data_IF_719623845009
#
_entry.id   IF_719623845009
#
_cell.length_a   1.000
_cell.length_b   1.000
_cell.length_c   1.000
_cell.angle_alpha   90.00
_cell.angle_beta   90.00
_cell.angle_gamma   90.00
#
_symmetry.space_group_name_H-M   'P 1'
#
loop_
_entity.id
_entity.type
_entity.pdbx_description
1 polymer ?
#
# COMPACT_ATOMS: atom_id res chain seq x y z
N UNK A 1 19.41 -28.58 -31.20
CA UNK A 1 18.33 -28.40 -30.62
C UNK A 1 17.33 -29.56 -29.69
N UNK A 2 17.77 -28.80 -28.41
CA UNK A 2 16.95 -29.82 -27.44
C UNK A 2 17.07 -28.97 -26.08
N UNK A 3 15.86 -27.59 -25.99
CA UNK A 3 16.16 -26.73 -24.93
C UNK A 3 14.66 -26.11 -24.34
N UNK A 4 13.78 -27.49 -24.93
CA UNK A 4 12.12 -26.96 -24.75
C UNK A 4 11.31 -27.99 -23.64
N UNK A 5 12.39 -28.84 -22.88
CA UNK A 5 11.75 -29.73 -22.01
C UNK A 5 11.33 -29.02 -20.39
N UNK A 6 12.53 -28.64 -20.24
CA UNK A 6 12.75 -27.46 -18.72
C UNK A 6 11.05 -26.41 -18.50
N UNK A 7 10.99 -26.21 -19.46
CA UNK A 7 9.94 -24.62 -19.33
C UNK A 7 8.45 -25.65 -19.46
N UNK A 8 8.12 -26.86 -20.19
CA UNK A 8 6.69 -27.46 -20.10
C UNK A 8 6.84 -27.63 -19.11
N UNK A 9 7.42 -28.13 -17.79
CA UNK A 9 7.29 -28.99 -17.10
C UNK A 9 7.12 -28.18 -15.73
N UNK A 10 7.70 -26.89 -15.56
CA UNK A 10 7.27 -25.93 -15.11
C UNK A 10 6.03 -25.46 -14.77
N UNK A 11 5.25 -25.10 -16.30
CA UNK A 11 4.04 -24.31 -16.93
C UNK A 11 2.76 -25.91 -16.18
N UNK A 12 3.47 -27.02 -16.32
CA UNK A 12 2.35 -27.82 -15.97
C UNK A 12 2.34 -27.75 -13.91
N UNK A 13 3.46 -27.37 -13.42
CA UNK A 13 3.20 -27.20 -12.03
C UNK A 13 2.81 -26.41 -11.39
N UNK A 14 3.22 -24.99 -12.14
CA UNK A 14 2.26 -23.52 -12.08
C UNK A 14 0.55 -24.53 -12.17
N UNK A 15 0.42 -24.81 -13.09
CA UNK A 15 -1.45 -25.34 -13.59
C UNK A 15 -1.63 -26.07 -12.65
N UNK A 16 -0.98 -26.73 -11.89
CA UNK A 16 -1.50 -28.00 -10.75
C UNK A 16 -1.13 -27.34 -9.54
N UNK A 17 -0.94 -26.17 -9.25
CA UNK A 17 -0.63 -25.72 -7.92
C UNK A 17 0.95 -26.23 -6.77
N UNK A 18 1.45 -27.02 -7.67
CA UNK A 18 2.35 -27.53 -6.95
C UNK A 18 3.74 -27.43 -6.75
N UNK A 19 3.94 -26.03 -7.25
CA UNK A 19 5.07 -25.15 -8.00
C UNK A 19 5.46 -25.15 -6.16
N UNK A 20 7.36 -25.10 -5.84
CA UNK A 20 7.66 -24.76 -4.54
C UNK A 20 8.50 -23.95 -5.26
N UNK A 21 8.51 -22.73 -4.42
CA UNK A 21 9.44 -21.53 -4.62
C UNK A 21 10.19 -20.88 -2.94
N UNK A 22 11.42 -21.41 -3.08
CA UNK A 22 12.62 -20.88 -2.56
C UNK A 22 12.80 -19.61 -2.86
N UNK A 23 13.24 -18.77 -1.27
CA UNK A 23 13.68 -17.39 -0.98
C UNK A 23 15.13 -17.41 -1.26
N UNK A 24 15.85 -16.89 -2.20
CA UNK A 24 17.06 -16.60 -2.53
C UNK A 24 17.41 -14.98 -1.94
N UNK A 25 18.35 -14.43 -1.80
CA UNK A 25 19.09 -13.24 -1.44
C UNK A 25 19.60 -13.08 -2.33
N UNK A 26 19.59 -13.16 -3.63
CA UNK A 26 20.68 -12.48 -4.85
C UNK A 26 20.03 -13.32 -6.25
N UNK A 27 19.76 -12.14 -7.16
CA UNK A 27 18.89 -12.44 -8.49
C UNK A 27 19.49 -13.28 -9.06
N UNK A 28 19.05 -14.29 -9.56
CA UNK A 28 19.51 -15.26 -10.56
C UNK A 28 19.16 -14.96 -12.34
N UNK A 29 20.43 -15.13 -12.39
CA UNK A 29 20.44 -14.80 -14.13
C UNK A 29 19.22 -15.32 -14.97
N UNK A 30 18.24 -14.09 -15.34
CA UNK A 30 17.05 -14.94 -16.18
C UNK A 30 17.68 -15.22 -17.49
N UNK A 31 16.98 -16.07 -18.01
CA UNK A 31 17.10 -16.93 -19.64
C UNK A 31 17.29 -16.09 -20.63
N UNK A 32 16.09 -14.85 -19.92
CA UNK A 32 16.04 -14.52 -21.28
C UNK A 32 16.49 -12.81 -21.05
N UNK A 33 17.24 -12.39 -22.26
CA UNK A 33 18.03 -11.07 -22.39
C UNK A 33 18.19 -9.62 -21.11
N UNK A 34 19.51 -9.36 -21.40
CA UNK A 34 19.90 -8.08 -20.99
C UNK A 34 19.24 -6.90 -20.65
N UNK A 35 18.60 -6.91 -19.69
CA UNK A 35 17.81 -5.05 -18.95
C UNK A 35 18.82 -5.15 -18.06
N UNK A 36 19.89 -4.15 -18.37
CA UNK A 36 20.79 -3.45 -16.97
C UNK A 36 19.93 -2.21 -16.79
N UNK A 37 19.45 -2.51 -16.07
CA UNK A 37 19.05 -1.29 -14.83
C UNK A 37 19.54 -0.76 -13.86
N UNK A 38 20.45 0.27 -13.62
CA UNK A 38 21.73 0.31 -13.16
C UNK A 38 20.70 0.73 -11.49
N UNK A 39 21.70 -0.08 -10.52
CA UNK A 39 21.43 -0.28 -9.24
C UNK A 39 21.77 0.67 -8.36
N UNK A 40 20.79 1.17 -7.54
CA UNK A 40 21.11 1.87 -6.69
C UNK A 40 21.09 1.41 -5.24
N UNK A 41 22.38 1.28 -5.11
CA UNK A 41 22.48 0.75 -3.92
C UNK A 41 21.50 1.44 -2.54
N UNK A 42 20.47 1.16 -2.01
CA UNK A 42 19.85 1.24 -0.96
C UNK A 42 19.66 -0.11 -0.03
N UNK A 43 19.95 -0.11 0.91
CA UNK A 43 19.92 -1.29 1.88
C UNK A 43 18.38 -2.21 1.66
N UNK A 44 18.09 -2.74 1.19
CA UNK A 44 16.81 -3.20 1.12
C UNK A 44 17.20 -4.63 0.44
N UNK A 45 16.69 -5.77 1.73
CA UNK A 45 16.70 -6.86 1.20
C UNK A 45 15.67 -7.54 0.26
N UNK A 46 16.11 -7.44 -1.04
CA UNK A 46 15.35 -8.00 -1.99
C UNK A 46 15.36 -9.19 -1.81
N UNK A 47 14.49 -10.12 -1.49
CA UNK A 47 14.36 -11.27 -1.69
C UNK A 47 13.47 -11.91 -2.89
N UNK A 48 14.51 -12.82 -3.72
CA UNK A 48 13.48 -13.46 -4.96
C UNK A 48 13.52 -14.78 -4.71
N UNK A 49 12.37 -14.67 -5.42
CA UNK A 49 11.94 -16.18 -5.26
C UNK A 49 12.13 -17.15 -6.54
N UNK A 50 12.71 -18.20 -6.31
CA UNK A 50 13.34 -19.48 -7.26
C UNK A 50 12.57 -20.10 -6.86
N UNK A 51 12.52 -21.09 -8.24
CA UNK A 51 11.50 -22.63 -8.13
C UNK A 51 12.93 -23.76 -7.29
N UNK A 52 12.42 -24.19 -5.98
CA UNK A 52 12.93 -24.89 -5.70
C UNK A 52 12.85 -26.44 -4.87
N UNK A 53 13.64 -27.05 -4.46
CA UNK A 53 13.69 -28.50 -3.68
C UNK A 53 13.47 -27.99 -2.41
N UNK A 54 12.17 -29.59 -1.57
CA UNK A 54 12.15 -28.68 -0.04
C UNK A 54 13.02 -29.03 0.74
N UNK A 55 13.91 -28.32 1.37
CA UNK A 55 14.72 -28.12 2.09
C UNK A 55 14.60 -26.91 2.65
N UNK A 56 14.12 -26.57 4.23
CA UNK A 56 14.95 -26.23 4.86
C UNK A 56 12.99 -24.45 5.59
N UNK A 57 12.67 -24.84 6.74
CA UNK A 57 12.84 -24.03 7.87
C UNK A 57 11.50 -22.80 7.61
N UNK A 58 11.02 -22.90 8.88
CA UNK A 58 10.06 -21.77 8.95
C UNK A 58 10.30 -19.95 8.87
N UNK A 59 10.44 -20.10 7.97
CA UNK A 59 11.16 -18.42 7.29
C UNK A 59 10.45 -17.35 8.80
N UNK A 60 10.68 -16.78 9.27
CA UNK A 60 11.59 -16.06 10.29
C UNK A 60 10.35 -14.95 10.74
N UNK A 61 9.12 -15.10 10.88
CA UNK A 61 7.91 -14.01 11.62
C UNK A 61 8.90 -13.01 12.29
N UNK A 62 9.19 -11.80 11.74
CA UNK A 62 9.10 -10.83 12.61
C UNK A 62 8.34 -10.43 12.81
N UNK A 63 7.87 -10.68 14.20
CA UNK A 63 7.38 -9.71 14.97
C UNK A 63 7.00 -9.01 15.09
N UNK A 64 6.68 -7.86 13.79
CA UNK A 64 6.49 -6.24 14.22
C UNK A 64 5.80 -5.75 15.54
N UNK A 65 6.22 -5.19 16.80
CA UNK A 65 5.08 -4.58 17.34
C UNK A 65 4.81 -3.27 17.35
N UNK A 66 3.33 -2.97 17.17
CA UNK A 66 2.61 -2.24 16.84
C UNK A 66 1.96 -1.72 18.08
N UNK A 67 1.68 -0.15 18.53
CA UNK A 67 0.91 0.37 19.25
C UNK A 67 0.07 0.80 18.69
N UNK A 68 -1.12 0.23 19.38
CA UNK A 68 -2.47 0.89 18.49
C UNK A 68 -3.21 2.45 19.56
N UNK A 69 -3.36 3.23 18.36
CA UNK A 69 -3.56 4.38 18.51
C UNK A 69 -5.54 4.79 18.06
N UNK A 70 -6.02 4.60 19.02
CA UNK A 70 -7.49 5.24 18.90
C UNK A 70 -7.47 6.66 17.95
N UNK A 71 -8.66 6.15 16.81
CA UNK A 71 -8.78 7.38 16.09
C UNK A 71 -10.88 7.85 16.42
N UNK A 72 -11.61 8.99 16.28
CA UNK A 72 -12.31 9.27 16.08
C UNK A 72 -13.17 8.55 15.27
N UNK A 73 -14.30 8.17 15.26
CA UNK A 73 -15.23 7.71 14.19
C UNK A 73 -15.98 8.67 13.49
N UNK A 74 -15.81 9.87 13.11
CA UNK A 74 -16.93 10.93 12.81
C UNK A 74 -16.84 10.67 11.08
N UNK A 75 -16.68 9.87 10.66
CA UNK A 75 -16.74 9.93 8.91
C UNK A 75 -15.24 10.47 8.53
N UNK A 76 -14.15 10.54 9.17
CA UNK A 76 -12.82 11.43 9.01
C UNK A 76 -11.61 10.18 9.19
N UNK A 77 -12.26 8.93 9.52
CA UNK A 77 -10.77 8.17 10.38
C UNK A 77 -9.76 7.73 9.60
N UNK A 78 -10.04 7.87 8.31
CA UNK A 78 -8.50 7.15 6.89
C UNK A 78 -8.05 8.52 7.70
N UNK A 79 -8.35 10.01 6.96
CA UNK A 79 -7.11 11.08 7.13
C UNK A 79 -7.02 11.72 8.47
N UNK A 80 -7.65 11.22 9.52
CA UNK A 80 -7.29 11.42 10.99
C UNK A 80 -6.15 10.33 11.28
N UNK A 81 -6.75 9.04 11.07
CA UNK A 81 -5.35 8.54 11.48
C UNK A 81 -3.75 8.52 10.76
N UNK A 82 -3.87 9.51 9.09
CA UNK A 82 -3.22 9.67 8.55
C UNK A 82 -2.11 10.72 9.08
N UNK A 83 -2.72 12.09 9.60
CA UNK A 83 -2.46 13.33 9.97
C UNK A 83 -2.31 12.89 11.43
N UNK A 84 -2.63 11.98 11.99
CA UNK A 84 -2.30 11.70 13.45
C UNK A 84 -1.01 10.81 13.60
N UNK A 85 -0.29 10.01 12.43
CA UNK A 85 0.55 9.37 12.24
C UNK A 85 1.89 9.78 11.97
N UNK A 86 1.43 10.96 11.05
CA UNK A 86 2.26 12.10 10.31
C UNK A 86 2.98 12.63 11.61
N UNK A 87 1.73 13.28 12.17
CA UNK A 87 2.42 13.99 13.02
C UNK A 87 3.36 13.16 14.46
N UNK A 88 2.71 12.22 14.86
CA UNK A 88 3.85 11.49 15.61
C UNK A 88 5.17 10.86 15.42
N UNK A 89 5.33 10.91 13.69
CA UNK A 89 6.85 10.58 13.31
C UNK A 89 7.59 11.63 13.48
N UNK A 90 6.94 13.03 13.80
CA UNK A 90 7.74 14.25 13.83
C UNK A 90 7.79 14.52 15.34
N UNK A 91 7.07 14.19 16.12
CA UNK A 91 7.02 13.87 17.98
C UNK A 91 5.80 15.44 18.10
N UNK A 92 5.25 15.62 17.17
CA UNK A 92 4.14 16.92 16.98
C UNK A 92 3.01 15.96 18.00
N UNK A 93 2.00 16.07 19.16
CA UNK A 93 1.37 16.05 19.81
C UNK A 93 -0.22 17.51 18.98
N UNK A 94 -1.17 16.40 18.37
CA UNK A 94 -2.22 17.38 17.99
C UNK A 94 -3.25 17.11 18.98
N UNK A 95 -4.35 18.34 19.32
CA UNK A 95 -5.07 18.30 19.91
C UNK A 95 -6.62 17.70 19.11
N UNK A 96 -7.78 16.97 19.51
CA UNK A 96 -8.73 17.04 18.88
C UNK A 96 -9.28 17.68 17.59
N UNK A 97 -8.65 18.79 17.54
CA UNK A 97 -9.57 20.39 16.80
C UNK A 97 -8.54 20.03 15.81
N UNK A 98 -7.52 20.23 15.89
CA UNK A 98 -6.46 20.59 15.09
C UNK A 98 -6.30 19.22 14.25
N UNK A 99 -6.36 17.55 14.99
CA UNK A 99 -6.62 16.50 14.14
C UNK A 99 -8.10 16.48 13.13
N UNK A 100 -8.82 17.14 13.64
CA UNK A 100 -9.90 17.54 12.37
C UNK A 100 -9.33 18.06 11.61
N UNK A 101 -8.72 19.53 11.57
CA UNK A 101 -8.98 20.61 10.61
C UNK A 101 -8.03 20.18 9.68
N UNK A 102 -6.76 19.77 10.36
CA UNK A 102 -5.88 18.89 9.46
C UNK A 102 -6.30 17.78 8.64
N UNK A 103 -7.06 16.71 8.97
CA UNK A 103 -7.69 15.79 8.09
C UNK A 103 -8.36 16.76 7.52
N UNK A 104 -9.19 17.65 7.32
CA UNK A 104 -10.44 17.74 6.48
C UNK A 104 -9.22 18.80 5.80
N UNK A 105 -8.26 19.03 5.99
CA UNK A 105 -7.28 19.96 4.53
C UNK A 105 -6.60 19.09 3.41
N UNK A 106 -6.24 17.35 4.47
CA UNK A 106 -5.83 16.73 3.81
C UNK A 106 -6.94 16.46 2.94
N UNK A 107 -8.31 16.19 3.32
CA UNK A 107 -9.28 15.26 2.04
C UNK A 107 -9.32 16.89 0.93
N UNK A 108 -9.39 17.77 1.22
CA UNK A 108 -9.27 18.43 -0.05
C UNK A 108 -8.06 18.79 -0.48
N UNK A 109 -6.96 18.52 -0.27
CA UNK A 109 -5.75 18.30 -1.19
C UNK A 109 -6.16 17.32 -1.96
N UNK A 110 -6.64 16.01 -1.84
CA UNK A 110 -7.31 14.96 -2.74
C UNK A 110 -7.93 15.61 -3.69
N UNK A 111 -9.23 16.04 -3.46
CA UNK A 111 -9.89 16.56 -3.98
C UNK A 111 -9.53 17.45 -5.03
N UNK A 112 -8.66 18.30 -4.51
CA UNK A 112 -8.15 19.20 -5.47
C UNK A 112 -7.56 18.70 -6.58
N UNK A 113 -6.21 17.63 -6.53
CA UNK A 113 -5.44 17.31 -7.18
C UNK A 113 -6.57 16.04 -8.32
N UNK A 114 -7.36 15.43 -7.63
CA UNK A 114 -8.10 14.67 -8.52
C UNK A 114 -8.89 15.52 -9.35
N UNK A 115 -9.70 16.40 -8.98
CA UNK A 115 -10.90 17.26 -9.84
C UNK A 115 -10.90 18.44 -10.11
N UNK A 116 -9.64 19.00 -9.59
CA UNK A 116 -9.62 20.49 -10.25
C UNK A 116 -9.01 21.02 -11.84
N UNK A 117 -7.75 19.83 -11.78
CA UNK A 117 -6.82 19.46 -12.66
C UNK A 117 -6.64 18.51 -13.51
N UNK A 118 -6.90 18.75 -14.78
CA UNK A 118 -6.64 16.95 -16.08
C UNK A 118 -5.37 16.93 -15.83
N UNK A 119 -4.39 17.55 -15.69
CA UNK A 119 -2.83 17.21 -16.12
C UNK A 119 -2.51 16.72 -14.67
N UNK A 120 -2.75 17.54 -13.19
CA UNK A 120 -2.14 16.81 -12.31
C UNK A 120 -3.12 15.21 -11.90
N UNK A 121 -4.52 14.91 -12.00
CA UNK A 121 -5.06 14.25 -11.85
C UNK A 121 -4.04 12.87 -12.43
N UNK A 122 -3.48 13.01 -13.89
CA UNK A 122 -2.67 12.29 -14.43
C UNK A 122 -1.33 11.55 -14.17
N UNK A 123 -0.96 12.62 -13.08
CA UNK A 123 -0.13 11.48 -12.10
C UNK A 123 -0.35 10.24 -11.21
N UNK A 124 -1.62 10.00 -10.83
CA UNK A 124 -2.30 9.68 -10.04
C UNK A 124 -2.69 8.44 -10.72
N UNK A 125 -2.61 7.89 -11.70
CA UNK A 125 -3.31 6.86 -12.87
C UNK A 125 -4.19 5.92 -11.69
N UNK A 126 -3.12 4.79 -10.70
CA UNK A 126 -3.50 4.09 -10.05
C UNK A 126 -4.87 4.38 -9.35
N UNK A 127 -4.78 5.70 -8.55
CA UNK A 127 -6.00 6.16 -7.86
C UNK A 127 -7.04 6.41 -9.20
N UNK A 128 -6.64 7.17 -10.12
CA UNK A 128 -7.94 7.38 -10.75
C UNK A 128 -8.41 6.03 -11.58
N UNK A 129 -7.94 4.77 -11.61
CA UNK A 129 -8.25 3.33 -12.37
C UNK A 129 -9.56 2.91 -10.88
N UNK A 130 -8.29 3.10 -9.89
CA UNK A 130 -9.27 2.50 -7.77
C UNK A 130 -10.75 3.17 -8.24
N UNK A 131 -10.76 4.88 -8.71
CA UNK A 131 -12.35 5.52 -8.55
C UNK A 131 -13.08 5.29 -9.68
N UNK A 132 -12.37 5.46 -10.64
CA UNK A 132 -13.62 4.92 -12.01
C UNK A 132 -13.92 3.42 -12.07
N UNK A 133 -13.46 2.32 -11.12
CA UNK A 133 -13.71 0.92 -11.36
C UNK A 133 -15.39 0.75 -10.29
N UNK A 134 -15.01 1.47 -9.58
CA UNK A 134 -16.31 2.28 -8.62
C UNK A 134 -17.12 2.68 -8.64
N UNK A 135 -17.19 4.04 -9.60
CA UNK A 135 -18.13 5.14 -10.01
C UNK A 135 -17.45 5.81 -10.55
N UNK A 136 -18.42 7.17 -11.22
CA UNK A 136 -17.80 7.80 -12.22
C UNK A 136 -17.28 9.34 -11.68
N UNK A 137 -15.91 9.42 -12.21
CA UNK A 137 -15.16 10.92 -11.82
C UNK A 137 -16.30 11.73 -11.08
N UNK A 138 -17.33 12.03 -11.93
CA UNK A 138 -17.89 13.41 -11.40
C UNK A 138 -18.49 12.82 -10.40
N UNK A 139 -19.44 11.65 -9.51
CA UNK A 139 -19.50 11.43 -8.67
C UNK A 139 -18.80 11.38 -7.58
N UNK A 140 -17.77 11.04 -7.85
CA UNK A 140 -16.90 11.27 -6.89
C UNK A 140 -16.52 12.67 -6.36
N UNK A 141 -16.29 13.50 -7.12
CA UNK A 141 -15.70 14.62 -6.93
C UNK A 141 -17.10 15.46 -5.98
N UNK A 142 -18.27 15.08 -6.38
CA UNK A 142 -19.81 15.88 -5.51
C UNK A 142 -19.41 15.16 -4.24
N UNK A 143 -19.00 13.49 -4.05
CA UNK A 143 -19.03 13.31 -2.74
C UNK A 143 -17.35 13.61 -1.86
N UNK A 144 -16.81 13.57 -2.20
CA UNK A 144 -15.14 13.41 -1.42
C UNK A 144 -15.26 15.07 -0.86
N UNK A 145 -15.38 16.14 -1.16
CA UNK A 145 -15.38 17.13 -0.81
C UNK A 145 -16.67 16.94 0.93
N UNK A 146 -17.01 16.24 0.99
CA UNK A 146 -18.25 16.29 2.04
C UNK A 146 -17.58 15.96 3.31
N UNK A 147 -18.59 16.34 4.87
CA UNK A 147 -17.55 15.70 6.03
C UNK A 147 -17.54 14.10 6.52
N UNK A 148 -19.12 13.34 5.60
CA UNK A 148 -19.28 12.83 5.97
C UNK A 148 -18.69 11.41 5.15
N UNK A 149 -17.53 11.74 3.94
CA UNK A 149 -17.52 10.84 3.07
C UNK A 149 -16.02 10.02 3.95
N UNK A 150 -16.66 8.44 3.78
CA UNK A 150 -15.34 8.20 3.81
C UNK A 150 -14.02 7.54 2.59
N UNK A 151 -13.02 7.70 2.97
CA UNK A 151 -12.07 7.70 1.72
C UNK A 151 -11.25 6.36 2.33
N UNK A 152 -11.18 5.20 1.19
CA UNK A 152 -10.23 4.58 1.38
C UNK A 152 -9.08 4.23 0.13
N UNK A 153 -8.77 3.42 -0.62
CA UNK A 153 -7.61 3.05 -1.27
C UNK A 153 -7.10 4.08 -2.13
N UNK A 154 -8.09 4.62 -2.80
CA UNK A 154 -7.91 5.62 -3.66
C UNK A 154 -7.68 6.50 -3.38
N UNK A 155 -7.87 7.21 -2.48
CA UNK A 155 -7.42 8.55 -1.30
C UNK A 155 -5.83 8.10 -0.68
N UNK A 156 -5.83 6.84 -0.58
CA UNK A 156 -4.10 6.26 -0.57
C UNK A 156 -3.17 6.50 -1.15
N UNK A 157 -3.63 6.05 -2.55
CA UNK A 157 -2.49 6.30 -3.40
C UNK A 157 -2.47 7.62 -4.08
N UNK A 158 -3.38 8.61 -3.94
CA UNK A 158 -2.81 9.92 -3.95
C UNK A 158 -2.23 10.55 -2.65
N UNK A 159 -2.87 10.00 -1.52
CA UNK A 159 -1.55 10.71 -0.41
C UNK A 159 -0.48 10.30 -0.26
N UNK A 160 -0.14 8.78 -0.54
CA UNK A 160 1.00 8.46 -0.57
C UNK A 160 2.11 9.00 -1.63
N UNK A 161 1.67 9.52 -2.68
CA UNK A 161 2.09 10.13 -3.60
C UNK A 161 2.54 12.31 -2.88
N UNK A 162 1.49 12.52 -2.96
CA UNK A 162 1.36 13.72 -2.27
C UNK A 162 2.26 14.54 -1.20
N UNK A 163 1.93 13.35 -0.20
CA UNK A 163 3.58 13.37 0.82
C UNK A 163 4.68 12.56 0.78
N UNK A 164 4.94 12.02 -0.28
CA UNK A 164 5.90 11.33 -1.07
C UNK A 164 6.63 10.27 0.28
N UNK A 165 5.91 9.61 0.74
CA UNK A 165 5.71 8.86 1.94
C UNK A 165 4.95 7.39 1.79
N UNK A 166 5.07 6.13 1.83
CA UNK A 166 4.46 5.15 1.60
C UNK A 166 3.60 4.90 3.13
N UNK A 167 2.68 4.87 2.61
CA UNK A 167 1.35 4.45 3.50
C UNK A 167 1.23 3.03 3.71
N UNK A 168 1.90 1.96 4.85
CA UNK A 168 1.79 0.91 4.63
C UNK A 168 0.05 0.96 5.91
N UNK A 169 -1.39 -0.01 4.79
CA UNK A 169 -2.33 -0.47 5.62
C UNK A 169 -1.93 -1.42 6.79
N UNK A 170 -1.86 -1.74 8.02
CA UNK A 170 -2.22 -3.01 8.36
C UNK A 170 -3.54 -3.87 9.03
N UNK A 171 -4.09 -4.74 8.83
CA UNK A 171 -5.30 -5.17 8.45
C UNK A 171 -5.33 -6.77 9.30
N UNK A 172 -5.47 -6.79 10.45
CA UNK A 172 -5.52 -7.88 11.50
C UNK A 172 -5.94 -9.14 11.21
N UNK A 173 -5.39 -10.32 11.33
CA UNK A 173 -6.32 -11.50 10.75
C UNK A 173 -7.54 -12.06 11.36
N UNK A 174 -7.46 -11.53 12.61
CA UNK A 174 -8.62 -11.64 13.26
C UNK A 174 -9.00 -10.38 14.09
N UNK A 175 -10.48 -10.25 14.03
CA UNK A 175 -11.10 -8.86 14.47
C UNK A 175 -10.94 -8.85 16.50
N UNK A 176 -10.38 -8.72 16.90
CA UNK A 176 -10.71 -8.72 18.46
C UNK A 176 -12.21 -8.08 18.62
N UNK A 177 -12.75 -9.12 19.40
CA UNK A 177 -14.35 -8.86 19.46
C UNK A 177 -14.58 -7.01 20.12
N UNK A 178 -13.33 -6.62 20.55
CA UNK A 178 -13.13 -5.24 21.68
C UNK A 178 -13.06 -4.35 20.33
N UNK A 179 -12.78 -4.30 19.59
CA UNK A 179 -11.67 -3.50 18.26
C UNK A 179 -12.66 -3.09 17.11
N UNK A 180 -13.79 -1.59 17.05
CA UNK A 180 -13.99 -1.04 16.18
C UNK A 180 -12.57 -0.66 15.20
N UNK A 181 -12.87 -1.32 13.88
CA UNK A 181 -11.96 -1.73 12.79
C UNK A 181 -10.78 -0.57 12.99
N UNK A 182 -9.74 -1.22 13.53
CA UNK A 182 -8.42 -0.43 13.95
C UNK A 182 -7.74 -0.52 12.31
N UNK A 183 -7.63 0.40 11.18
CA UNK A 183 -7.07 1.16 10.31
C UNK A 183 -5.65 1.29 10.99
N UNK A 184 -4.68 0.38 11.04
CA UNK A 184 -3.30 1.11 11.45
C UNK A 184 -2.13 1.19 10.03
N UNK A 185 -2.26 2.77 9.99
CA UNK A 185 -1.18 3.22 9.37
C UNK A 185 -0.27 3.46 10.01
N UNK A 186 0.85 2.73 9.55
CA UNK A 186 2.41 2.98 9.68
C UNK A 186 2.69 3.63 7.95
N UNK A 187 2.86 4.89 8.57
CA UNK A 187 3.81 5.72 7.72
C UNK A 187 5.42 5.50 8.47
N UNK A 188 5.80 4.55 7.57
CA UNK A 188 7.16 3.82 7.97
C UNK A 188 8.34 5.15 6.77
N UNK A 189 9.38 5.69 7.69
CA UNK A 189 10.12 6.42 7.37
C UNK A 189 11.37 5.71 6.56
#
# INVERSE_FOLDING_TARGET
>A
MTEHSSNNSILEQLQRGIAQFEIVSSPVRSISTPCQVPFLAGNSHRFYARIGSPQGSPAMKKIEHFSVRKITGDGRCLFRALVKGMAFNKGISLNPREERDDADELQMAVKEVICDSNKERQLYEEALIAITVDESLKHYCQRIGKPDFWGGESELLVLSKLCNQPIIVYIPEHEDPSSDLVLSFVCQL
#
